data_IF_558000367285
#
_entry.id   IF_558000367285
#
_cell.length_a   1.000
_cell.length_b   1.000
_cell.length_c   1.000
_cell.angle_alpha   90.00
_cell.angle_beta   90.00
_cell.angle_gamma   90.00
#
_symmetry.space_group_name_H-M   'P 1'
#
loop_
_entity.id
_entity.type
_entity.pdbx_description
1 polymer ?
#
# COMPACT_ATOMS: atom_id res chain seq x y z
N UNK A 1 14.35 17.33 4.90
CA UNK A 1 13.20 17.33 3.83
C UNK A 1 11.86 16.75 3.89
N UNK A 2 10.42 17.18 3.57
CA UNK A 2 9.37 16.76 3.51
C UNK A 2 9.15 15.48 3.46
N UNK A 3 8.49 14.74 3.95
CA UNK A 3 7.98 12.95 3.42
C UNK A 3 6.33 12.99 3.34
N UNK A 4 5.88 12.27 2.53
CA UNK A 4 4.92 12.40 2.28
C UNK A 4 4.44 10.34 2.84
N UNK A 5 3.08 10.42 3.21
CA UNK A 5 2.67 9.01 3.93
C UNK A 5 1.67 8.52 2.29
N UNK A 6 1.85 7.50 1.99
CA UNK A 6 0.84 6.98 0.92
C UNK A 6 -0.59 6.57 1.62
N UNK A 7 -1.59 6.98 1.33
CA UNK A 7 -2.77 6.05 2.18
C UNK A 7 -3.21 4.89 1.19
N UNK A 8 -3.46 3.57 1.97
CA UNK A 8 -3.77 2.43 1.61
C UNK A 8 -4.95 2.57 0.90
N UNK A 9 -5.46 3.19 0.80
CA UNK A 9 -6.83 3.23 -0.56
C UNK A 9 -6.38 3.53 -2.15
N UNK A 10 -5.07 4.70 -1.74
CA UNK A 10 -4.44 4.66 -3.38
C UNK A 10 -3.68 3.06 -4.03
N UNK A 11 -4.08 2.05 -3.39
CA UNK A 11 -3.65 0.81 -3.88
C UNK A 11 -4.55 -0.22 -4.41
N UNK A 12 -5.91 0.94 -4.03
CA UNK A 12 -7.13 -0.05 -4.05
C UNK A 12 -8.68 0.64 -5.29
N UNK A 13 -8.28 0.03 -6.17
CA UNK A 13 -8.72 0.67 -7.38
C UNK A 13 -10.17 0.32 -7.37
N UNK A 14 -11.36 1.36 -7.94
CA UNK A 14 -12.44 1.70 -7.44
C UNK A 14 -13.21 0.20 -8.66
N UNK A 15 -14.32 0.36 -7.59
CA UNK A 15 -15.36 -0.98 -8.32
C UNK A 15 -14.49 -2.36 -8.46
N UNK A 16 -13.63 -2.66 -8.49
CA UNK A 16 -12.97 -3.64 -8.05
C UNK A 16 -12.52 -4.63 -6.25
N UNK A 17 -13.73 -5.16 -5.54
CA UNK A 17 -13.41 -4.93 -4.02
C UNK A 17 -12.34 -5.94 -3.97
N UNK A 18 -11.74 -6.84 -4.97
CA UNK A 18 -11.14 -8.11 -4.74
C UNK A 18 -9.69 -7.96 -5.48
N UNK A 19 -9.34 -6.63 -5.48
CA UNK A 19 -8.15 -6.19 -5.93
C UNK A 19 -7.71 -5.11 -5.67
N UNK A 20 -6.18 -5.70 -5.52
CA UNK A 20 -5.22 -4.41 -5.00
C UNK A 20 -3.72 -3.90 -5.64
N UNK A 21 -3.47 -3.14 -6.06
CA UNK A 21 -2.28 -3.07 -6.79
C UNK A 21 -1.52 -1.78 -6.40
N UNK A 22 -0.17 -2.21 -6.99
CA UNK A 22 1.25 -1.59 -6.34
C UNK A 22 2.24 -0.57 -7.68
N UNK A 23 3.10 -0.36 -7.08
CA UNK A 23 4.18 0.91 -8.17
C UNK A 23 2.87 1.21 -8.58
N UNK A 24 3.33 1.46 -10.41
CA UNK A 24 2.90 2.28 -11.44
C UNK A 24 1.33 2.65 -11.57
N UNK A 25 0.54 1.29 -10.76
CA UNK A 25 -1.00 1.30 -11.11
C UNK A 25 -1.84 2.08 -10.03
N UNK A 26 -0.86 2.51 -8.66
CA UNK A 26 -1.45 2.79 -8.13
C UNK A 26 -2.03 4.65 -7.67
N UNK A 27 -3.18 5.02 -7.63
CA UNK A 27 -3.62 6.33 -7.53
C UNK A 27 -2.36 7.72 -6.70
N UNK A 28 -2.20 8.36 -7.39
CA UNK A 28 -0.72 9.48 -7.33
C UNK A 28 -1.13 10.40 -7.81
N UNK A 29 -0.75 12.09 -7.31
CA UNK A 29 -0.42 12.98 -7.96
C UNK A 29 0.81 12.81 -8.62
N UNK A 30 1.24 13.36 -9.75
CA UNK A 30 1.87 13.66 -10.79
C UNK A 30 3.18 12.86 -9.99
N UNK A 31 3.22 14.19 -9.56
CA UNK A 31 4.98 14.38 -8.62
C UNK A 31 5.26 13.01 -7.56
N UNK A 32 4.02 12.90 -6.67
CA UNK A 32 4.46 11.66 -6.07
C UNK A 32 4.29 10.45 -6.69
N UNK A 33 4.13 10.12 -8.16
CA UNK A 33 4.09 8.93 -9.11
C UNK A 33 5.69 8.77 -9.70
N UNK A 34 6.37 10.44 -9.45
CA UNK A 34 8.00 10.05 -9.90
C UNK A 34 8.56 9.17 -8.61
N UNK A 35 8.17 9.62 -7.51
CA UNK A 35 9.14 9.03 -6.39
C UNK A 35 8.29 7.04 -5.67
N UNK A 36 7.08 7.34 -6.14
CA UNK A 36 6.24 6.13 -5.69
C UNK A 36 6.74 4.87 -6.56
N UNK A 37 7.11 5.10 -7.93
CA UNK A 37 7.57 4.01 -8.48
C UNK A 37 9.24 3.54 -8.57
N UNK A 38 9.78 4.39 -7.69
CA UNK A 38 10.99 3.64 -7.50
C UNK A 38 11.37 2.31 -6.45
N UNK A 39 12.20 1.65 -6.91
CA UNK A 39 12.39 0.25 -5.94
C UNK A 39 11.42 0.33 -4.82
N UNK A 40 12.65 0.26 -3.93
CA UNK A 40 12.28 0.82 -2.90
C UNK A 40 10.96 1.12 -2.02
N UNK A 41 9.87 2.14 -2.52
CA UNK A 41 8.78 2.80 -2.17
C UNK A 41 8.05 0.95 -3.22
N UNK A 42 8.61 1.00 -3.85
CA UNK A 42 7.54 0.09 -5.04
C UNK A 42 7.58 -1.67 -4.42
N UNK A 43 8.71 -1.93 -3.56
CA UNK A 43 8.80 -2.94 -2.72
C UNK A 43 7.92 -2.85 -1.90
N UNK A 44 7.59 -1.88 -0.75
CA UNK A 44 6.89 -1.51 -0.08
C UNK A 44 5.44 -1.57 -0.07
N UNK A 45 4.99 -0.99 -1.23
CA UNK A 45 3.46 -1.02 -1.75
C UNK A 45 3.11 -2.51 -2.18
N UNK A 46 4.36 -2.74 -2.86
CA UNK A 46 3.97 -4.59 -2.78
C UNK A 46 3.44 -5.33 -1.67
N UNK A 47 4.29 -5.11 -0.57
CA UNK A 47 4.07 -6.25 0.22
C UNK A 47 2.50 -5.16 1.55
N UNK A 48 2.22 -4.25 1.36
CA UNK A 48 1.21 -3.14 1.81
C UNK A 48 0.08 -4.38 1.24
N UNK A 49 0.08 -4.10 -0.50
CA UNK A 49 -0.42 -4.65 -1.14
C UNK A 49 -0.99 -6.14 -0.73
N UNK A 50 -0.05 -6.60 -0.82
CA UNK A 50 -0.49 -8.33 -0.63
C UNK A 50 -1.13 -8.82 0.84
N UNK A 51 -0.24 -7.94 1.51
CA UNK A 51 -0.71 -7.90 3.13
C UNK A 51 -2.44 -7.79 3.19
N UNK A 52 -2.68 -6.74 2.50
CA UNK A 52 -4.14 -5.66 2.53
C UNK A 52 -5.12 -6.69 1.99
N UNK A 53 -4.59 -7.70 0.86
CA UNK A 53 -5.25 -8.07 0.12
C UNK A 53 -5.81 -10.30 1.59
N UNK A 54 -4.64 -10.60 1.87
CA UNK A 54 -4.71 -11.63 2.63
C UNK A 54 -5.42 -10.92 4.04
N UNK A 55 -5.45 -9.44 4.15
CA UNK A 55 -6.42 -9.50 5.50
C UNK A 55 -7.92 -9.10 4.94
N UNK A 56 -8.22 -8.73 3.53
CA UNK A 56 -9.36 -8.59 3.25
C UNK A 56 -10.29 -10.10 2.88
N UNK A 57 -9.07 -11.21 2.90
CA UNK A 57 -9.63 -12.37 2.69
C UNK A 57 -10.27 -13.21 3.97
N UNK A 58 -9.76 -12.33 5.24
CA UNK A 58 -10.03 -12.85 6.74
C UNK A 58 -11.19 -12.00 7.06
N UNK A 59 -11.99 -10.98 6.64
CA UNK A 59 -12.47 -9.72 7.08
C UNK A 59 -11.72 -8.80 7.61
N UNK A 60 -11.01 -8.83 8.23
CA UNK A 60 -9.51 -8.20 8.99
C UNK A 60 -9.12 -6.71 8.04
N UNK A 61 -10.22 -6.28 7.03
CA UNK A 61 -9.35 -5.50 6.08
C UNK A 61 -9.45 -4.12 6.56
N UNK A 62 -8.50 -3.14 6.56
CA UNK A 62 -8.35 -1.77 7.00
C UNK A 62 -6.55 -1.11 7.11
N UNK A 63 -6.55 -0.17 7.28
CA UNK A 63 -5.23 0.45 7.17
C UNK A 63 -4.88 0.03 8.64
N UNK A 64 -5.21 0.29 9.62
CA UNK A 64 -4.95 -0.87 10.99
C UNK A 64 -4.09 -2.26 10.62
N UNK A 65 -5.22 -2.68 10.31
CA UNK A 65 -4.60 -4.46 10.38
C UNK A 65 -3.56 -4.33 9.60
N UNK A 66 -3.53 -3.58 8.52
CA UNK A 66 -2.12 -3.72 7.36
C UNK A 66 -1.16 -3.42 8.35
N UNK A 67 -1.19 -2.14 9.09
CA UNK A 67 0.04 -1.32 9.73
C UNK A 67 0.34 -2.48 10.15
N UNK A 68 -0.30 -3.08 11.71
CA UNK A 68 -0.14 -4.23 12.70
C UNK A 68 0.43 -5.27 11.66
N UNK A 69 0.50 -5.66 10.70
CA UNK A 69 0.86 -6.85 9.98
C UNK A 69 2.23 -6.65 9.49
N UNK A 70 2.19 -5.33 8.70
CA UNK A 70 3.44 -4.76 8.45
C UNK A 70 4.38 -4.52 9.44
N UNK A 71 4.68 -3.82 10.67
CA UNK A 71 4.89 -3.70 11.66
C UNK A 71 5.36 -5.23 12.39
N UNK A 72 4.36 -6.00 12.31
CA UNK A 72 4.90 -7.50 12.90
C UNK A 72 5.99 -8.21 11.92
N UNK A 73 5.99 -7.75 10.73
CA UNK A 73 7.03 -8.07 9.30
C UNK A 73 7.99 -7.95 9.53
N UNK A 74 8.26 -7.03 10.61
CA UNK A 74 9.81 -6.11 10.35
C UNK A 74 9.37 -5.13 9.67
N UNK A 75 8.74 -4.60 8.67
CA UNK A 75 8.78 -3.20 7.88
C UNK A 75 8.79 -2.17 8.32
N UNK A 76 9.62 -0.90 7.98
CA UNK A 76 9.49 0.36 8.45
C UNK A 76 8.34 1.33 7.97
N UNK A 77 7.38 1.80 8.83
CA UNK A 77 6.33 2.42 8.13
C UNK A 77 6.02 3.56 9.39
N UNK A 78 6.36 4.45 9.06
CA UNK A 78 7.01 5.84 9.90
C UNK A 78 6.03 6.45 10.72
#
# INVERSE_FOLDING_TARGET
GAYYQVPLRSLRPKGLPNLWVAGRCISADHDALASTRVMAPSLVLGQAAGTAAVLDLRDEGGADHVQASLREQGAFIG
#
